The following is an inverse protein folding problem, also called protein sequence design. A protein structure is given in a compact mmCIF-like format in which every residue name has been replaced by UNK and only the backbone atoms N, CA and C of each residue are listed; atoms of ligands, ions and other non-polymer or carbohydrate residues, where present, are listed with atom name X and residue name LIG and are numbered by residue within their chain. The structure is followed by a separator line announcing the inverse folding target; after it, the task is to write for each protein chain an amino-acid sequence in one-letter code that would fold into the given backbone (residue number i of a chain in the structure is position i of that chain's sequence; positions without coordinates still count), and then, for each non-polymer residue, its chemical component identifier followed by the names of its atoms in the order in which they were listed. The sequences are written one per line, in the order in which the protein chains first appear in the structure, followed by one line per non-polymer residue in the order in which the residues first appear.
data_IF_035660069185
#
_entry.id   IF_035660069185
#
_cell.length_a   1.000
_cell.length_b   1.000
_cell.length_c   1.000
_cell.angle_alpha   90.00
_cell.angle_beta   90.00
_cell.angle_gamma   90.00
#
_symmetry.space_group_name_H-M   'P 1'
#
loop_
_entity.id
_entity.type
_entity.pdbx_description
1 polymer ?
#
# COMPACT_ATOMS: atom_id res chain seq x y z
N UNK A 1 0.33 -15.81 53.28
CA UNK A 1 -0.59 -17.11 53.38
C UNK A 1 -1.01 -17.09 52.02
N UNK A 2 -0.91 -18.01 51.11
CA UNK A 2 -0.61 -19.10 50.66
C UNK A 2 -0.29 -19.01 49.16
N UNK A 3 0.56 -19.40 48.54
CA UNK A 3 1.55 -20.61 47.98
C UNK A 3 0.59 -21.26 47.28
N UNK A 4 0.89 -21.26 46.14
CA UNK A 4 1.12 -22.64 45.21
C UNK A 4 1.33 -22.71 43.85
N UNK A 5 2.69 -22.71 42.97
CA UNK A 5 3.16 -24.04 42.58
C UNK A 5 2.45 -25.07 41.89
N UNK A 6 3.42 -25.35 40.94
CA UNK A 6 3.70 -26.13 39.82
C UNK A 6 3.12 -26.43 39.02
N UNK A 7 4.12 -26.95 37.51
CA UNK A 7 3.37 -28.04 36.84
C UNK A 7 4.36 -28.28 35.11
N UNK A 8 5.48 -27.99 35.77
CA UNK A 8 6.51 -28.48 34.69
C UNK A 8 6.47 -29.85 33.76
N UNK A 9 6.41 -29.72 32.30
CA UNK A 9 6.27 -31.09 31.59
C UNK A 9 7.21 -31.57 30.24
N UNK A 10 8.40 -31.73 30.57
CA UNK A 10 9.00 -31.68 29.84
C UNK A 10 9.17 -33.35 29.56
N UNK A 11 8.44 -33.35 27.93
CA UNK A 11 8.62 -34.84 27.51
C UNK A 11 9.62 -34.60 25.86
N UNK A 12 11.02 -35.21 25.97
CA UNK A 12 11.62 -35.76 25.51
C UNK A 12 11.24 -37.40 25.03
N UNK A 13 11.23 -37.45 23.59
CA UNK A 13 11.49 -38.60 23.14
C UNK A 13 12.00 -38.84 21.63
N UNK A 14 13.02 -39.71 21.94
CA UNK A 14 14.57 -40.32 20.97
C UNK A 14 13.90 -41.03 20.18
N UNK A 15 14.33 -41.46 19.36
CA UNK A 15 14.45 -42.99 18.61
C UNK A 15 14.45 -42.47 17.00
N UNK A 16 14.41 -43.17 16.23
CA UNK A 16 16.29 -43.90 16.10
C UNK A 16 17.11 -44.12 14.41
N UNK A 17 18.12 -44.19 14.66
CA UNK A 17 18.49 -44.54 13.27
C UNK A 17 18.25 -45.71 12.41
N UNK A 18 18.01 -45.44 11.24
CA UNK A 18 17.77 -46.43 10.46
C UNK A 18 19.26 -46.83 9.32
N UNK A 19 20.34 -47.28 9.39
CA UNK A 19 21.13 -47.34 8.20
C UNK A 19 20.99 -48.48 7.57
N UNK A 20 20.74 -47.89 6.09
CA UNK A 20 20.09 -49.25 5.36
C UNK A 20 21.64 -49.55 3.99
N UNK A 21 22.35 -50.19 3.87
CA UNK A 21 23.28 -50.26 2.97
C UNK A 21 22.30 -50.44 1.46
N UNK A 22 23.06 -50.21 0.38
CA UNK A 22 23.44 -50.20 -1.21
C UNK A 22 22.74 -51.59 -1.98
N UNK A 23 22.05 -51.77 -2.88
CA UNK A 23 23.75 -51.63 -3.84
C UNK A 23 23.66 -51.05 -5.25
N UNK A 24 24.92 -50.91 -5.55
CA UNK A 24 25.38 -50.56 -7.11
C UNK A 24 24.56 -51.37 -8.03
N UNK A 25 23.69 -50.42 -9.05
CA UNK A 25 23.67 -51.32 -10.77
C UNK A 25 23.98 -49.80 -11.38
N UNK A 26 24.79 -50.46 -12.27
CA UNK A 26 25.55 -49.79 -13.26
C UNK A 26 23.79 -50.27 -14.37
N UNK A 27 23.29 -49.40 -15.06
CA UNK A 27 22.71 -49.32 -16.17
C UNK A 27 23.31 -48.35 -17.33
N UNK A 28 24.04 -48.32 -17.65
CA UNK A 28 24.35 -47.64 -19.45
C UNK A 28 23.16 -47.49 -19.68
N UNK A 29 22.20 -46.67 -20.01
CA UNK A 29 21.17 -47.00 -21.24
C UNK A 29 20.83 -45.94 -22.48
N UNK A 30 21.25 -46.31 -23.46
CA UNK A 30 21.88 -45.14 -24.44
C UNK A 30 20.81 -44.02 -25.14
N UNK A 31 21.66 -42.60 -25.11
CA UNK A 31 21.04 -41.75 -25.68
C UNK A 31 20.29 -42.13 -26.51
N UNK A 32 18.78 -41.70 -26.67
CA UNK A 32 18.05 -41.36 -27.67
C UNK A 32 17.78 -39.56 -27.73
N UNK A 33 18.39 -39.35 -28.73
CA UNK A 33 18.22 -38.01 -29.27
C UNK A 33 16.41 -37.81 -29.60
N UNK A 34 16.12 -37.04 -28.56
CA UNK A 34 14.20 -36.75 -28.69
C UNK A 34 14.50 -35.21 -29.38
N UNK A 35 13.99 -34.59 -30.50
CA UNK A 35 13.88 -33.77 -30.83
C UNK A 35 13.51 -32.35 -29.86
N UNK A 36 14.05 -31.63 -29.92
CA UNK A 36 13.48 -30.61 -28.92
C UNK A 36 12.10 -29.81 -29.69
N UNK A 37 11.00 -30.25 -28.63
CA UNK A 37 9.81 -29.55 -29.14
C UNK A 37 9.63 -27.94 -28.58
N UNK A 38 9.83 -26.61 -30.01
CA UNK A 38 9.71 -25.65 -29.68
C UNK A 38 8.87 -25.19 -28.22
N UNK A 39 9.49 -24.95 -27.00
CA UNK A 39 8.84 -24.47 -25.84
C UNK A 39 8.19 -23.27 -26.75
N UNK A 40 6.83 -23.25 -26.85
CA UNK A 40 5.61 -22.23 -26.96
C UNK A 40 5.46 -21.78 -26.00
N UNK A 41 6.16 -20.59 -25.72
CA UNK A 41 5.90 -19.82 -24.68
C UNK A 41 4.65 -18.86 -24.89
N UNK A 42 3.95 -19.31 -24.42
CA UNK A 42 2.23 -18.74 -24.03
C UNK A 42 2.56 -17.32 -23.47
N UNK A 43 2.14 -16.39 -24.14
CA UNK A 43 2.32 -15.11 -23.41
C UNK A 43 1.52 -15.27 -22.35
N UNK A 44 2.61 -14.83 -21.14
CA UNK A 44 1.47 -14.91 -20.01
C UNK A 44 0.64 -13.53 -19.64
N UNK A 45 -0.95 -14.02 -20.32
CA UNK A 45 -1.79 -12.94 -20.60
C UNK A 45 -1.67 -12.08 -18.82
N UNK A 46 -1.02 -10.64 -19.18
CA UNK A 46 -0.89 -9.88 -18.29
C UNK A 46 -2.66 -9.39 -17.65
N UNK A 47 -3.86 -10.16 -16.43
CA UNK A 47 -4.54 -9.72 -16.79
C UNK A 47 -5.09 -8.43 -16.95
N UNK A 48 -6.04 -7.90 -18.41
CA UNK A 48 -6.29 -6.34 -18.07
C UNK A 48 -6.43 -5.68 -17.00
N UNK A 49 -7.13 -6.44 -15.48
CA UNK A 49 -7.41 -5.39 -14.72
C UNK A 49 -6.40 -5.16 -13.87
N UNK A 50 -5.04 -5.67 -14.36
CA UNK A 50 -4.02 -5.86 -13.05
C UNK A 50 -3.19 -4.25 -13.18
N UNK A 51 -3.84 -3.18 -14.30
CA UNK A 51 -2.90 -2.33 -14.42
C UNK A 51 -4.64 -1.17 -14.56
N UNK A 52 -5.77 -1.34 -13.69
CA UNK A 52 -6.98 -0.66 -13.60
C UNK A 52 -6.30 0.28 -12.15
N UNK A 53 -6.62 1.46 -12.75
CA UNK A 53 -6.90 2.72 -11.41
C UNK A 53 -5.10 2.93 -11.59
N UNK A 54 -3.68 2.81 -12.14
CA UNK A 54 -2.83 3.12 -12.16
C UNK A 54 -2.84 4.44 -12.06
N UNK A 55 -3.49 5.44 -13.20
CA UNK A 55 -4.03 6.38 -13.84
C UNK A 55 -3.87 7.37 -12.82
N UNK A 56 -4.41 6.90 -11.76
CA UNK A 56 -4.94 7.83 -10.46
C UNK A 56 -3.99 7.78 -9.60
N UNK A 57 -3.03 7.42 -9.90
CA UNK A 57 -1.50 7.68 -8.84
C UNK A 57 -0.99 8.63 -9.11
N UNK A 58 -0.39 9.49 -8.11
CA UNK A 58 -0.07 11.22 -7.67
C UNK A 58 -0.61 11.45 -6.62
N UNK A 59 0.30 12.56 -6.56
CA UNK A 59 0.21 13.91 -5.42
C UNK A 59 -1.19 14.73 -6.08
N UNK A 60 -1.79 14.76 -4.73
CA UNK A 60 -3.04 15.65 -4.71
C UNK A 60 -3.18 16.33 -3.77
N UNK A 61 -3.26 18.02 -3.66
CA UNK A 61 -3.39 18.82 -2.98
C UNK A 61 -4.37 18.03 -1.45
N UNK A 62 -3.51 18.93 -0.53
CA UNK A 62 -4.55 17.97 0.99
C UNK A 62 -5.15 19.35 1.61
N UNK A 63 -5.15 19.87 2.55
CA UNK A 63 -6.32 20.77 3.26
C UNK A 63 -5.49 22.08 3.54
N UNK A 64 -4.38 22.24 3.16
CA UNK A 64 -3.62 23.57 3.45
C UNK A 64 -2.65 23.55 2.52
N UNK A 65 -2.32 24.65 1.98
CA UNK A 65 -1.37 25.04 0.75
C UNK A 65 0.10 24.55 1.37
N UNK A 66 0.51 23.35 0.71
CA UNK A 66 1.78 23.37 0.86
C UNK A 66 1.55 21.77 1.20
N UNK A 67 0.53 21.32 2.05
CA UNK A 67 0.23 19.87 2.37
C UNK A 67 -0.34 18.89 0.79
N UNK A 68 -0.18 17.56 0.77
CA UNK A 68 -0.51 16.67 0.14
C UNK A 68 -0.47 15.57 0.29
N UNK A 69 -1.67 14.71 -0.36
CA UNK A 69 -1.58 13.16 -0.34
C UNK A 69 -0.77 12.51 -1.44
N UNK A 70 0.24 11.88 -1.18
CA UNK A 70 0.91 11.20 -2.33
C UNK A 70 -0.38 9.45 -2.27
N UNK A 71 -0.52 9.12 -3.85
CA UNK A 71 -1.51 7.90 -3.86
C UNK A 71 -0.55 7.16 -4.47
N UNK A 72 -0.39 5.98 -4.72
CA UNK A 72 0.48 4.73 -5.12
C UNK A 72 -1.02 3.91 -5.55
N UNK A 73 -1.39 3.71 -6.69
CA UNK A 73 -2.40 2.29 -6.90
C UNK A 73 -1.38 1.08 -7.65
N UNK A 74 -1.28 0.30 -6.56
CA UNK A 74 -0.68 -1.48 -7.34
C UNK A 74 -1.35 -1.65 -7.68
N UNK A 75 -1.32 -3.14 -8.08
CA UNK A 75 -1.96 -4.26 -8.25
C UNK A 75 -2.82 -4.60 -7.63
N UNK A 76 -3.92 -5.26 -8.32
CA UNK A 76 -5.32 -5.73 -7.07
C UNK A 76 -5.90 -4.44 -6.65
N UNK A 77 -5.61 -3.22 -7.31
CA UNK A 77 -6.32 -1.82 -6.33
C UNK A 77 -5.75 -1.94 -4.90
N UNK A 78 -4.29 -2.39 -4.43
CA UNK A 78 -4.17 -1.83 -3.29
C UNK A 78 -3.59 -0.37 -3.72
N UNK A 79 -3.81 0.23 -2.47
CA UNK A 79 -3.59 1.72 -2.47
C UNK A 79 -2.18 2.05 -1.38
N UNK A 80 -1.39 2.46 -1.90
CA UNK A 80 -0.70 2.66 -0.92
C UNK A 80 -0.12 4.33 -0.85
N UNK A 81 0.68 4.67 0.73
CA UNK A 81 0.51 6.28 0.03
C UNK A 81 1.06 6.72 1.27
N UNK A 82 0.86 8.18 1.15
CA UNK A 82 1.44 8.50 2.70
C UNK A 82 0.80 10.07 2.31
N UNK A 83 0.16 10.95 3.57
CA UNK A 83 -0.46 12.59 3.35
C UNK A 83 0.77 13.17 4.52
N UNK A 84 0.84 14.32 4.30
CA UNK A 84 2.25 15.33 4.26
C UNK A 84 1.55 16.15 4.62
N UNK A 85 1.50 16.99 5.87
CA UNK A 85 0.98 18.04 6.41
C UNK A 85 2.14 18.18 7.47
N UNK A 86 1.40 19.85 7.77
CA UNK A 86 2.52 20.71 8.83
C UNK A 86 1.75 20.30 9.85
N UNK A 87 2.52 19.79 10.84
CA UNK A 87 2.21 19.82 12.29
C UNK A 87 1.46 21.00 13.20
N UNK A 88 0.77 20.97 13.87
CA UNK A 88 -0.38 21.80 14.65
C UNK A 88 0.26 21.79 16.22
N UNK A 89 1.35 20.94 16.68
CA UNK A 89 1.46 21.05 17.71
C UNK A 89 3.00 22.14 18.33
N UNK A 90 3.10 22.83 19.31
CA UNK A 90 4.25 23.72 19.50
C UNK A 90 5.90 22.79 18.81
N UNK A 91 5.67 21.75 19.31
CA UNK A 91 6.74 21.14 19.20
C UNK A 91 7.24 20.84 17.81
N UNK A 92 6.14 20.85 16.97
CA UNK A 92 5.97 20.37 15.52
C UNK A 92 6.04 21.53 14.38
N UNK A 93 5.34 23.04 15.08
CA UNK A 93 5.48 24.05 13.91
C UNK A 93 5.88 23.82 12.91
N UNK A 94 5.63 24.29 11.62
CA UNK A 94 6.28 24.65 10.60
C UNK A 94 7.08 23.04 10.12
N UNK A 95 7.02 21.94 10.56
CA UNK A 95 7.59 20.65 10.49
C UNK A 95 6.57 19.93 9.61
N UNK A 96 7.12 18.76 8.44
CA UNK A 96 5.96 18.25 7.34
C UNK A 96 6.13 17.25 8.35
N UNK A 97 4.99 16.59 8.88
CA UNK A 97 4.54 15.63 9.45
C UNK A 97 3.94 14.16 8.43
N UNK A 98 4.59 13.41 8.16
CA UNK A 98 3.98 12.32 7.19
C UNK A 98 2.90 10.78 7.88
N UNK A 99 1.97 10.82 7.31
CA UNK A 99 1.70 9.92 8.11
C UNK A 99 0.95 8.72 6.77
N UNK A 100 2.03 7.60 6.92
CA UNK A 100 1.82 6.46 5.84
C UNK A 100 0.25 5.74 6.27
N UNK A 101 -0.08 5.47 4.49
CA UNK A 101 -1.01 4.67 4.68
C UNK A 101 -0.59 3.11 5.80
N UNK A 102 -1.80 2.67 6.54
CA UNK A 102 -1.45 1.47 7.18
C UNK A 102 -2.89 0.73 5.92
N UNK A 103 -3.82 1.23 5.56
CA UNK A 103 -4.42 0.55 4.33
C UNK A 103 -5.29 1.20 3.24
N UNK A 104 -5.19 0.92 2.23
CA UNK A 104 -5.86 1.66 1.20
C UNK A 104 -6.87 0.69 0.01
N UNK A 105 -7.53 1.05 -0.65
CA UNK A 105 -8.27 0.14 -1.37
C UNK A 105 -9.02 0.93 -2.78
N UNK A 106 -8.98 0.16 -4.16
CA UNK A 106 -8.86 1.10 -4.84
C UNK A 106 -10.40 0.27 -5.29
N UNK A 107 -11.60 0.16 -5.32
CA UNK A 107 -12.38 -0.91 -6.46
C UNK A 107 -13.55 -0.25 -7.32
N UNK A 108 -13.01 -0.06 -8.61
CA UNK A 108 -14.00 0.81 -9.57
C UNK A 108 -12.56 2.25 -9.47
N UNK A 109 -13.88 3.43 -9.33
CA UNK A 109 -13.28 4.49 -8.61
C UNK A 109 -13.47 4.86 -7.36
N UNK A 110 -14.38 3.78 -6.59
CA UNK A 110 -14.24 3.97 -5.42
C UNK A 110 -12.84 3.89 -4.40
N UNK A 111 -12.15 5.08 -3.97
CA UNK A 111 -11.02 5.00 -3.51
C UNK A 111 -10.84 5.09 -1.85
N UNK A 112 -10.53 4.49 -0.73
CA UNK A 112 -10.44 4.62 0.66
C UNK A 112 -8.89 4.60 1.13
N UNK A 113 -8.33 5.41 1.90
CA UNK A 113 -7.49 4.96 2.56
C UNK A 113 -7.79 5.32 4.15
N UNK A 114 -6.75 4.70 4.86
CA UNK A 114 -6.60 5.39 6.65
C UNK A 114 -5.10 5.12 6.83
N UNK A 115 -4.65 6.35 7.57
CA UNK A 115 -2.95 6.60 7.63
C UNK A 115 -3.03 6.12 9.28
N UNK A 116 -2.08 5.81 9.54
CA UNK A 116 -1.08 5.85 10.79
C UNK A 116 -1.45 6.59 11.31
N UNK A 117 -1.47 6.46 12.68
CA UNK A 117 -1.26 7.72 13.80
C UNK A 117 0.39 8.29 14.04
N UNK A 118 -0.08 9.76 13.77
CA UNK A 118 1.09 10.62 14.08
C UNK A 118 0.99 11.52 15.10
N UNK A 119 1.82 11.54 15.80
CA UNK A 119 1.37 12.92 17.31
C UNK A 119 -0.21 12.68 17.46
N UNK A 120 -0.60 12.06 17.57
CA UNK A 120 -2.10 11.33 17.90
C UNK A 120 -3.34 11.89 17.01
N UNK A 121 -2.76 12.34 15.21
CA UNK A 121 -3.37 12.44 14.66
C UNK A 121 -3.74 11.25 13.64
N UNK A 122 -4.53 10.95 13.02
CA UNK A 122 -5.13 10.29 11.45
C UNK A 122 -5.98 10.30 10.64
N UNK A 123 -5.84 10.01 9.62
CA UNK A 123 -7.09 10.36 8.54
C UNK A 123 -7.51 8.73 8.06
N UNK A 124 -8.86 9.37 7.54
CA UNK A 124 -9.63 8.34 7.04
C UNK A 124 -10.27 9.22 6.19
N UNK A 125 -10.03 8.23 4.74
CA UNK A 125 -10.65 8.78 3.48
C UNK A 125 -11.48 7.95 2.93
N UNK A 126 -13.08 8.62 2.46
CA UNK A 126 -13.99 7.43 1.40
C UNK A 126 -14.22 8.40 0.43
N UNK A 127 -14.31 8.14 -0.75
CA UNK A 127 -14.65 8.85 -1.58
C UNK A 127 -14.36 7.84 -3.44
N UNK A 128 -14.84 8.91 -4.22
CA UNK A 128 -14.33 8.54 -5.45
C UNK A 128 -13.42 9.42 -5.79
N UNK A 129 -12.79 8.69 -7.07
CA UNK A 129 -11.97 9.06 -8.29
C UNK A 129 -12.55 9.73 -9.10
N UNK A 130 -12.62 11.11 -9.38
CA UNK A 130 -13.69 11.99 -10.96
C UNK A 130 -12.66 11.97 -11.48
N UNK A 131 -13.02 12.59 -12.71
CA UNK A 131 -12.60 13.82 -13.54
C UNK A 131 -12.51 14.90 -13.20
N UNK A 132 -11.53 16.07 -13.10
CA UNK A 132 -11.77 17.33 -12.66
C UNK A 132 -11.41 18.56 -13.99
N UNK A 133 -11.20 19.63 -14.12
CA UNK A 133 -11.55 20.75 -14.77
C UNK A 133 -10.15 20.21 -15.60
N UNK A 134 -8.92 19.61 -15.17
CA UNK A 134 -7.72 19.42 -16.43
C UNK A 134 -8.48 18.86 -17.52
N UNK A 135 -7.96 19.17 -18.77
CA UNK A 135 -7.91 18.97 -20.07
C UNK A 135 -7.42 17.76 -20.60
N UNK A 136 -6.58 17.93 -20.02
CA UNK A 136 -5.27 16.44 -20.93
C UNK A 136 -4.41 15.74 -19.89
N UNK A 137 -4.28 14.14 -19.66
CA UNK A 137 -3.45 13.89 -18.99
C UNK A 137 -1.98 14.72 -18.47
N UNK A 138 -2.24 14.52 -17.18
CA UNK A 138 -0.79 15.37 -16.24
C UNK A 138 -0.99 17.29 -16.02
N UNK A 139 -2.52 17.43 -16.84
CA UNK A 139 -3.05 18.95 -16.49
C UNK A 139 -2.79 18.62 -14.86
N UNK A 140 -3.19 19.66 -14.19
CA UNK A 140 -3.74 20.17 -12.53
C UNK A 140 -5.09 19.95 -12.54
N UNK A 141 -5.42 19.27 -11.41
CA UNK A 141 -6.76 18.63 -11.76
C UNK A 141 -7.49 17.87 -12.47
N UNK A 142 -6.82 16.80 -13.28
CA UNK A 142 -7.46 16.08 -14.22
C UNK A 142 -7.93 15.01 -14.00
N UNK A 143 -7.43 14.44 -12.27
CA UNK A 143 -8.36 13.62 -11.32
C UNK A 143 -8.89 14.38 -10.61
N UNK A 144 -9.74 14.22 -9.65
CA UNK A 144 -9.70 14.67 -8.36
C UNK A 144 -10.20 13.42 -7.58
N UNK A 145 -10.06 13.63 -5.80
CA UNK A 145 -10.24 12.66 -5.11
C UNK A 145 -11.33 13.50 -4.23
N UNK A 146 -12.66 13.23 -4.53
CA UNK A 146 -13.74 13.34 -4.00
C UNK A 146 -15.03 12.79 -3.00
N UNK A 147 -14.29 12.69 -1.40
CA UNK A 147 -15.46 12.70 -0.84
C UNK A 147 -15.41 12.62 0.78
N UNK A 148 -15.34 12.15 1.92
CA UNK A 148 -14.99 12.45 3.05
C UNK A 148 -14.11 12.61 3.62
N UNK A 149 -13.77 13.32 4.23
CA UNK A 149 -12.07 12.96 5.17
C UNK A 149 -12.69 13.26 6.41
N UNK A 150 -12.37 11.66 7.52
CA UNK A 150 -12.46 11.90 8.84
C UNK A 150 -11.05 11.82 9.85
N UNK A 151 -11.01 13.49 10.45
CA UNK A 151 -9.89 13.38 11.09
C UNK A 151 -9.94 13.04 12.37
N UNK A 152 -8.99 12.16 13.25
CA UNK A 152 -9.00 11.22 14.42
C UNK A 152 -7.84 11.78 15.26
N UNK A 153 -8.44 12.26 16.02
CA UNK A 153 -7.25 13.17 17.19
C UNK A 153 -7.57 12.41 18.64
N UNK A 154 -6.36 12.14 19.16
CA UNK A 154 -6.36 11.75 20.38
C UNK A 154 -5.74 12.64 21.44
N UNK A 155 -6.47 13.16 22.88
CA UNK A 155 -5.80 13.55 23.57
C UNK A 155 -5.18 13.00 24.79
N UNK A 156 -4.22 13.82 25.37
CA UNK A 156 -3.70 12.92 26.06
C UNK A 156 -4.68 12.14 27.85
N UNK A 157 -5.62 12.70 27.46
CA UNK A 157 -7.48 12.04 28.45
C UNK A 157 -7.34 10.47 27.41
N UNK A 158 -6.72 10.15 27.11
CA UNK A 158 -7.12 8.93 25.79
C UNK A 158 -8.55 9.22 25.11
N UNK A 159 -9.40 10.44 25.77
CA UNK A 159 -10.44 10.20 24.39
C UNK A 159 -10.48 10.81 22.93
N UNK A 160 -10.66 9.82 21.92
CA UNK A 160 -10.40 9.99 20.79
C UNK A 160 -11.79 10.94 20.15
N UNK A 161 -11.37 11.92 19.49
CA UNK A 161 -12.14 12.89 19.33
C UNK A 161 -12.17 13.20 17.23
N UNK A 162 -13.42 12.88 16.91
CA UNK A 162 -13.25 12.77 15.33
C UNK A 162 -14.28 13.73 14.26
N UNK A 163 -13.33 13.88 13.83
CA UNK A 163 -14.42 15.49 12.67
C UNK A 163 -14.74 14.69 11.11
N UNK A 164 -15.72 15.20 11.19
CA UNK A 164 -15.42 14.61 8.97
C UNK A 164 -15.65 15.78 8.63
N UNK A 165 -15.61 15.86 7.25
CA UNK A 165 -15.88 17.18 6.35
C UNK A 165 -15.90 16.43 4.85
N UNK A 166 -16.54 17.10 4.01
CA UNK A 166 -16.69 16.73 2.89
C UNK A 166 -15.18 17.29 1.96
N UNK A 167 -14.78 16.79 1.15
CA UNK A 167 -13.30 17.10 0.59
C UNK A 167 -12.78 16.92 -0.79
N UNK A 168 -12.75 17.74 -1.88
CA UNK A 168 -12.07 17.34 -3.29
C UNK A 168 -10.66 17.80 -2.81
N UNK A 169 -9.78 16.69 -3.44
CA UNK A 169 -8.44 16.91 -3.40
C UNK A 169 -7.82 16.55 -4.95
N UNK A 170 -7.42 18.04 -5.28
CA UNK A 170 -6.86 18.07 -6.76
C UNK A 170 -5.76 17.36 -7.10
N UNK A 171 -5.44 16.67 -7.66
CA UNK A 171 -4.30 16.58 -8.69
C UNK A 171 -3.43 17.06 -9.13
N UNK A 172 -2.11 17.40 -8.54
CA UNK A 172 -1.14 18.07 -9.08
C UNK A 172 -0.98 17.97 -10.39
N UNK A 173 -0.10 18.72 -11.30
CA UNK A 173 0.30 18.41 -12.63
C UNK A 173 1.75 17.71 -12.55
N UNK A 174 1.67 16.68 -13.35
CA UNK A 174 2.45 15.88 -13.16
C UNK A 174 3.45 15.58 -14.23
N UNK A 175 3.79 17.04 -15.03
CA UNK A 175 4.90 17.24 -15.81
C UNK A 175 5.98 18.57 -14.77
N UNK A 176 5.80 18.69 -13.17
CA UNK A 176 6.50 19.23 -12.69
C UNK A 176 8.08 19.43 -12.58
N UNK A 177 8.60 17.93 -13.07
CA UNK A 177 10.02 17.56 -13.77
C UNK A 177 10.44 17.94 -15.03
N UNK A 178 9.63 18.27 -16.22
CA UNK A 178 10.26 18.37 -17.34
C UNK A 178 10.39 20.30 -17.66
N UNK A 179 11.67 20.28 -17.58
CA UNK A 179 12.41 20.84 -17.52
C UNK A 179 12.07 21.63 -19.47
N UNK A 180 11.34 22.58 -20.23
CA UNK A 180 11.47 22.68 -21.79
C UNK A 180 12.80 22.17 -22.36
N UNK A 181 13.26 21.32 -22.96
CA UNK A 181 14.49 21.18 -23.44
C UNK A 181 14.37 22.52 -24.93
N UNK A 182 15.98 23.13 -24.34
CA UNK A 182 15.74 24.16 -25.53
C UNK A 182 16.14 23.88 -26.55
#
# INVERSE_FOLDING_TARGET
MSRSRSGLLVRRALWGLGLSLLPLMSQVRAQSSRPASPSTEQPVSVPKDAKAGQQYSGMYAFLREGEFVQVTIENEGTVTGFVSRYGDGESDKGAFLDLFFKSGKLEGSSLSFTTQTVHAVSFEFKGTVERGEGKNPGDEAYYVLKGTLTENSSEASKKISSRSRPVTFKMFPQDMGRQPSN
#
